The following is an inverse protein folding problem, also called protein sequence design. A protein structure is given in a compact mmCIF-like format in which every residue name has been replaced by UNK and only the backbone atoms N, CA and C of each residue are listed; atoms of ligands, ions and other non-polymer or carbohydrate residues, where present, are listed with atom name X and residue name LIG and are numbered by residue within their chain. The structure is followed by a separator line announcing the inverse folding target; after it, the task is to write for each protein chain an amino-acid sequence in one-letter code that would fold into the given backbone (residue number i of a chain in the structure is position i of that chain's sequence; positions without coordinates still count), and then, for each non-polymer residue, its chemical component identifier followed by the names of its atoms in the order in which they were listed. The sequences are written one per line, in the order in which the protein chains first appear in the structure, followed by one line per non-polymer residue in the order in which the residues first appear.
data_IF_218566188509
#
_entry.id   IF_218566188509
#
_cell.length_a   1.000
_cell.length_b   1.000
_cell.length_c   1.000
_cell.angle_alpha   90.00
_cell.angle_beta   90.00
_cell.angle_gamma   90.00
#
_symmetry.space_group_name_H-M   'P 1'
#
loop_
_entity.id
_entity.type
_entity.pdbx_description
1 polymer ?
#
# COMPACT_ATOMS: atom_id res chain seq x y z
N UNK A 1 27.89 25.44 7.76
CA UNK A 1 26.76 24.52 7.65
C UNK A 1 27.23 24.39 5.98
N UNK A 2 27.11 23.23 5.45
CA UNK A 2 26.85 23.07 3.81
C UNK A 2 25.37 23.56 3.70
N UNK A 3 25.09 24.06 2.43
CA UNK A 3 23.85 24.89 1.68
C UNK A 3 23.38 23.76 0.70
N UNK A 4 23.64 22.60 1.45
CA UNK A 4 22.66 21.43 0.39
C UNK A 4 21.81 21.37 -0.24
N UNK A 5 20.68 22.46 0.44
CA UNK A 5 19.57 22.56 -0.06
C UNK A 5 19.40 23.90 -0.99
N UNK A 6 20.28 24.61 -1.49
CA UNK A 6 20.47 25.49 -2.47
C UNK A 6 20.41 25.23 -3.90
N UNK A 7 21.07 24.10 -3.80
CA UNK A 7 21.50 23.25 -5.11
C UNK A 7 20.42 22.19 -5.22
N UNK A 8 20.15 22.48 -6.83
CA UNK A 8 19.87 21.38 -7.45
C UNK A 8 19.72 19.77 -7.13
N UNK A 9 18.86 19.27 -6.71
CA UNK A 9 18.76 17.43 -6.49
C UNK A 9 19.31 16.96 -7.98
N UNK A 10 20.33 16.54 -8.10
CA UNK A 10 21.24 15.72 -9.02
C UNK A 10 21.48 14.03 -9.13
N UNK A 11 20.35 13.41 -8.87
CA UNK A 11 20.51 12.42 -8.44
C UNK A 11 21.32 11.47 -9.47
N UNK A 12 22.36 10.34 -9.26
CA UNK A 12 22.92 9.40 -10.43
C UNK A 12 21.85 8.36 -10.69
N UNK A 13 21.73 8.25 -12.67
CA UNK A 13 20.76 7.19 -12.60
C UNK A 13 21.68 6.09 -11.80
N UNK A 14 20.39 4.75 -11.31
CA UNK A 14 20.98 3.42 -10.70
C UNK A 14 20.05 2.47 -11.38
N UNK A 15 20.99 1.84 -11.85
CA UNK A 15 20.23 0.48 -12.13
C UNK A 15 20.05 -0.79 -10.99
N UNK A 16 18.40 -0.46 -10.45
CA UNK A 16 18.14 -1.50 -9.22
C UNK A 16 17.37 -2.67 -9.45
N UNK A 17 18.80 -3.75 -9.45
CA UNK A 17 18.58 -5.37 -9.00
C UNK A 17 18.05 -5.98 -7.87
N UNK A 18 17.92 -5.07 -6.54
CA UNK A 18 17.56 -5.53 -5.25
C UNK A 18 15.92 -6.11 -5.18
N UNK A 19 15.71 -6.50 -4.04
CA UNK A 19 13.93 -6.69 -3.96
C UNK A 19 12.99 -5.12 -3.49
N UNK A 20 13.76 -4.11 -4.29
CA UNK A 20 13.14 -3.23 -4.46
C UNK A 20 14.08 -2.12 -3.08
N UNK A 21 13.17 -0.99 -3.72
CA UNK A 21 12.34 -0.69 -5.01
C UNK A 21 13.22 -0.44 -6.13
N UNK A 22 12.33 -0.83 -7.47
CA UNK A 22 13.17 -0.70 -8.64
C UNK A 22 13.36 0.29 -9.42
N UNK A 23 13.61 0.40 -10.35
CA UNK A 23 13.93 1.43 -11.50
C UNK A 23 12.26 2.14 -11.78
N UNK A 24 12.31 3.34 -12.09
CA UNK A 24 10.66 3.72 -12.38
C UNK A 24 10.72 3.87 -14.27
N UNK A 25 9.72 3.51 -14.61
CA UNK A 25 9.69 4.02 -16.32
C UNK A 25 9.62 5.49 -16.56
N UNK A 26 10.82 5.73 -17.84
CA UNK A 26 10.39 7.51 -17.98
C UNK A 26 9.09 7.73 -18.37
N UNK A 27 8.07 7.20 -18.96
CA UNK A 27 6.63 7.73 -18.72
C UNK A 27 6.01 8.14 -17.59
N UNK A 28 6.35 7.36 -16.50
CA UNK A 28 5.64 7.54 -15.08
C UNK A 28 6.47 8.84 -14.48
N UNK A 29 7.70 8.96 -14.55
CA UNK A 29 8.28 10.13 -14.12
C UNK A 29 7.81 10.98 -14.94
N UNK A 30 7.68 11.23 -15.95
CA UNK A 30 6.82 12.52 -17.16
C UNK A 30 5.38 12.42 -16.40
N UNK A 31 4.51 11.64 -16.29
CA UNK A 31 3.22 11.52 -15.68
C UNK A 31 3.31 12.16 -14.45
N UNK A 32 4.17 11.97 -13.69
CA UNK A 32 3.91 12.61 -12.07
C UNK A 32 4.30 14.16 -12.29
N UNK A 33 5.30 14.46 -13.38
CA UNK A 33 5.57 15.91 -13.47
C UNK A 33 4.53 16.99 -13.97
N UNK A 34 3.24 15.97 -14.61
CA UNK A 34 1.70 16.81 -14.67
C UNK A 34 1.36 17.94 -13.78
N UNK A 35 0.95 19.07 -14.36
CA UNK A 35 0.23 19.93 -13.50
C UNK A 35 -0.74 19.21 -12.76
N UNK A 36 -1.21 19.58 -11.55
CA UNK A 36 -1.64 19.12 -10.32
C UNK A 36 -3.37 19.19 -10.83
N UNK A 37 -4.26 18.08 -10.60
CA UNK A 37 -5.68 17.98 -11.05
C UNK A 37 -6.42 18.78 -9.46
N UNK A 38 -7.57 19.03 -9.54
CA UNK A 38 -8.76 19.10 -8.69
C UNK A 38 -9.38 17.99 -8.04
N UNK A 39 -9.16 17.82 -7.05
CA UNK A 39 -9.89 16.74 -6.42
C UNK A 39 -11.27 16.59 -6.67
N UNK A 40 -11.94 17.02 -6.91
CA UNK A 40 -13.46 17.40 -7.67
C UNK A 40 -13.68 17.42 -8.66
N UNK A 41 -12.34 17.27 -9.76
CA UNK A 41 -12.64 17.79 -11.01
C UNK A 41 -13.11 16.53 -12.32
N UNK A 42 -13.57 16.75 -12.91
CA UNK A 42 -14.45 15.89 -13.44
C UNK A 42 -13.19 14.60 -14.29
N UNK A 43 -12.13 15.04 -14.95
CA UNK A 43 -10.96 14.79 -15.33
C UNK A 43 -10.33 13.75 -14.47
N UNK A 44 -10.76 13.98 -13.32
CA UNK A 44 -9.68 13.31 -12.27
C UNK A 44 -10.45 11.93 -11.61
N UNK A 45 -11.84 11.71 -12.01
CA UNK A 45 -12.76 11.20 -11.95
C UNK A 45 -12.63 9.89 -13.22
N UNK A 46 -12.26 10.62 -14.68
CA UNK A 46 -11.64 9.74 -15.60
C UNK A 46 -10.56 9.11 -15.22
N UNK A 47 -9.61 9.34 -15.06
CA UNK A 47 -8.51 8.94 -14.62
C UNK A 47 -8.63 7.91 -13.39
N UNK A 48 -9.16 7.93 -12.41
CA UNK A 48 -9.73 7.06 -11.18
C UNK A 48 -10.47 5.86 -11.95
N UNK A 49 -11.69 5.84 -12.61
CA UNK A 49 -11.86 5.05 -13.51
C UNK A 49 -11.15 3.85 -14.40
N UNK A 50 -10.36 4.86 -15.02
CA UNK A 50 -9.02 4.03 -15.91
C UNK A 50 -8.14 2.96 -15.01
N UNK A 51 -7.98 3.92 -13.45
CA UNK A 51 -7.03 2.94 -12.71
C UNK A 51 -7.33 1.90 -11.85
N UNK A 52 -8.82 2.12 -12.13
CA UNK A 52 -9.60 0.49 -10.86
C UNK A 52 -9.81 -0.08 -12.35
N UNK A 53 -10.13 0.02 -13.58
CA UNK A 53 -10.38 -0.83 -14.91
C UNK A 53 -8.66 -1.26 -14.62
N UNK A 54 -7.68 -1.05 -14.63
CA UNK A 54 -6.39 -1.30 -14.82
C UNK A 54 -5.80 -2.31 -13.90
N UNK A 55 -6.44 -1.98 -12.58
CA UNK A 55 -6.06 -2.57 -11.49
C UNK A 55 -6.99 -3.97 -11.48
N UNK A 56 -8.44 -3.99 -12.00
CA UNK A 56 -9.38 -4.83 -12.18
C UNK A 56 -8.24 -5.88 -13.04
N UNK A 57 -7.47 -5.81 -14.12
CA UNK A 57 -6.68 -6.50 -14.88
C UNK A 57 -5.46 -7.03 -14.18
N UNK A 58 -5.22 -6.07 -13.83
CA UNK A 58 -3.83 -6.47 -13.21
C UNK A 58 -3.75 -7.67 -11.86
N UNK A 59 -4.93 -7.62 -11.22
CA UNK A 59 -5.89 -8.34 -9.84
C UNK A 59 -6.35 -9.58 -10.56
N UNK A 60 -6.61 -9.80 -12.04
CA UNK A 60 -7.11 -10.65 -12.69
C UNK A 60 -8.80 -10.63 -12.00
N UNK A 61 -9.65 -9.51 -11.38
CA UNK A 61 -10.86 -10.04 -10.90
C UNK A 61 -11.90 -9.00 -11.72
N UNK A 62 -12.97 -9.50 -11.83
CA UNK A 62 -14.46 -9.29 -12.22
C UNK A 62 -15.18 -8.60 -11.82
N UNK A 63 -14.79 -8.51 -10.08
CA UNK A 63 -15.77 -7.60 -9.22
C UNK A 63 -15.70 -5.91 -9.49
N UNK A 64 -17.10 -5.66 -9.58
CA UNK A 64 -16.77 -3.83 -10.43
C UNK A 64 -16.46 -2.94 -8.97
N UNK A 65 -17.13 -3.74 -7.70
CA UNK A 65 -16.96 -2.98 -6.18
C UNK A 65 -15.67 -3.42 -5.55
N UNK A 66 -14.78 -3.76 -6.41
CA UNK A 66 -13.14 -3.40 -5.51
C UNK A 66 -13.01 -2.34 -5.95
N UNK A 67 -13.08 -1.27 -4.96
CA UNK A 67 -12.64 -0.05 -5.50
C UNK A 67 -11.39 -0.17 -4.90
N UNK A 68 -10.13 -0.33 -5.97
CA UNK A 68 -9.01 -0.36 -5.80
C UNK A 68 -8.25 0.18 -5.06
N UNK A 69 -8.40 0.39 -3.86
CA UNK A 69 -7.53 1.55 -2.92
C UNK A 69 -6.06 0.81 -3.18
N UNK A 70 -5.46 2.24 -3.65
CA UNK A 70 -4.08 2.73 -3.61
C UNK A 70 -3.59 2.82 -2.29
N UNK A 71 -3.37 1.84 -1.46
CA UNK A 71 -2.80 1.91 0.15
C UNK A 71 -1.35 1.62 -0.16
N UNK A 72 -0.79 2.35 0.64
CA UNK A 72 0.91 2.73 0.58
C UNK A 72 1.37 1.11 1.72
N UNK A 73 1.98 0.41 1.07
CA UNK A 73 2.41 -1.13 1.34
C UNK A 73 2.16 -1.53 3.38
N UNK A 74 2.87 -0.12 3.76
CA UNK A 74 2.78 -0.41 5.24
C UNK A 74 1.31 -0.17 6.00
N UNK A 75 0.75 0.71 5.15
CA UNK A 75 -0.07 1.63 5.80
C UNK A 75 -1.54 0.74 5.57
N UNK A 76 -1.27 -0.41 4.64
CA UNK A 76 -2.48 -1.28 4.02
C UNK A 76 -2.80 -2.14 4.93
N UNK A 77 -2.32 -2.87 5.84
CA UNK A 77 -2.01 -3.62 6.70
C UNK A 77 -2.93 -3.40 8.01
N UNK A 78 -2.93 -1.85 8.63
CA UNK A 78 -3.35 -1.32 9.82
C UNK A 78 -4.73 -0.46 9.22
N UNK A 79 -4.75 -0.39 8.09
CA UNK A 79 -5.96 0.30 7.19
C UNK A 79 -7.29 -0.82 7.25
N UNK A 80 -7.46 -2.05 6.66
CA UNK A 80 -7.94 -2.95 6.33
C UNK A 80 -8.45 -4.04 6.80
N UNK A 81 -7.43 -4.23 7.82
CA UNK A 81 -7.93 -5.14 9.21
C UNK A 81 -9.56 -4.89 10.14
N UNK A 82 -9.33 -3.23 10.25
CA UNK A 82 -10.17 -2.97 11.18
C UNK A 82 -11.54 -2.68 10.59
N UNK A 83 -11.74 -3.47 9.04
CA UNK A 83 -12.60 -3.24 8.08
C UNK A 83 -13.32 -3.95 7.66
N UNK A 84 -12.91 -5.35 7.70
CA UNK A 84 -13.21 -6.55 7.49
C UNK A 84 -13.65 -7.33 9.15
N UNK A 85 -13.01 -7.26 10.28
CA UNK A 85 -12.86 -8.19 11.46
C UNK A 85 -13.18 -7.21 12.57
N UNK A 86 -14.12 -7.57 13.54
CA UNK A 86 -15.01 -7.12 14.62
C UNK A 86 -14.02 -7.69 15.57
N UNK A 87 -14.47 -6.86 16.52
CA UNK A 87 -14.05 -7.22 18.48
C UNK A 87 -14.45 -8.79 18.62
N UNK A 88 -13.57 -10.15 18.64
CA UNK A 88 -14.47 -11.03 19.15
C UNK A 88 -13.86 -12.48 17.81
N UNK A 89 -13.76 -11.94 16.46
CA UNK A 89 -13.46 -12.54 15.65
C UNK A 89 -12.11 -13.11 15.34
N UNK A 90 -12.07 -14.62 15.04
CA UNK A 90 -10.80 -15.49 15.47
C UNK A 90 -10.32 -15.39 13.89
N UNK A 91 -8.88 -14.87 14.42
CA UNK A 91 -7.92 -14.67 12.55
C UNK A 91 -6.87 -15.34 12.37
N UNK A 92 -7.00 -16.59 11.74
CA UNK A 92 -6.02 -17.45 11.14
C UNK A 92 -4.46 -16.29 10.52
N UNK A 93 -3.42 -16.20 10.70
CA UNK A 93 -2.20 -15.74 10.36
C UNK A 93 -0.92 -16.58 10.05
N UNK A 94 -0.39 -17.08 8.33
CA UNK A 94 0.32 -17.95 8.23
C UNK A 94 2.05 -17.11 8.88
N UNK A 95 2.40 -17.50 9.61
CA UNK A 95 3.88 -16.52 9.62
C UNK A 95 5.19 -17.59 9.07
N UNK A 96 5.05 -17.01 7.78
CA UNK A 96 5.75 -17.55 6.82
C UNK A 96 6.95 -16.90 6.07
N UNK A 97 8.02 -16.16 7.42
CA UNK A 97 8.60 -15.17 6.83
C UNK A 97 8.49 -13.55 7.35
N UNK A 98 9.42 -12.60 6.84
CA UNK A 98 8.76 -11.35 7.77
C UNK A 98 7.70 -10.37 7.73
N UNK A 99 7.27 -10.61 6.45
CA UNK A 99 6.02 -10.28 6.30
C UNK A 99 4.74 -10.98 6.70
N UNK A 100 4.59 -11.76 7.77
CA UNK A 100 3.81 -12.93 8.53
C UNK A 100 3.96 -12.32 9.48
N UNK A 101 5.37 -11.98 10.57
CA UNK A 101 5.63 -11.70 11.47
C UNK A 101 5.05 -10.03 11.63
N UNK A 102 5.06 -9.28 10.41
CA UNK A 102 4.43 -8.06 9.96
C UNK A 102 3.05 -7.83 10.54
N UNK A 103 2.33 -8.94 10.17
CA UNK A 103 0.95 -9.03 10.37
C UNK A 103 0.58 -9.31 11.45
N UNK A 104 0.94 -10.34 12.04
CA UNK A 104 1.13 -10.58 13.72
C UNK A 104 1.18 -9.70 14.50
N UNK A 105 2.47 -9.15 14.64
CA UNK A 105 2.45 -7.33 15.72
C UNK A 105 1.23 -6.74 14.94
N UNK A 106 0.85 -6.62 13.68
CA UNK A 106 -0.14 -5.35 13.75
C UNK A 106 -1.48 -5.94 14.41
N UNK A 107 -1.70 -6.92 13.90
CA UNK A 107 -2.71 -7.78 14.62
C UNK A 107 -2.48 -7.31 16.17
N UNK A 108 -1.40 -7.80 17.10
CA UNK A 108 -1.27 -7.75 18.32
C UNK A 108 -2.18 -6.19 19.12
N UNK A 109 -1.43 -5.38 18.20
CA UNK A 109 -1.87 -3.76 18.30
C UNK A 109 -3.65 -3.38 18.56
N UNK A 110 -3.86 -3.93 17.35
CA UNK A 110 -5.45 -3.43 16.90
C UNK A 110 -5.73 -4.10 18.17
N UNK A 111 -5.49 -5.59 18.62
CA UNK A 111 -6.00 -6.50 20.35
C UNK A 111 -5.92 -5.62 20.95
N UNK A 112 -4.89 -5.08 21.39
CA UNK A 112 -4.54 -4.38 22.93
C UNK A 112 -5.56 -2.86 22.11
N UNK A 113 -5.71 -2.38 21.46
CA UNK A 113 -6.59 -0.91 21.40
C UNK A 113 -7.76 -1.55 21.42
N UNK A 114 -8.67 -2.56 20.79
CA UNK A 114 -9.73 -3.07 20.92
C UNK A 114 -10.24 -3.49 22.23
N UNK A 115 -9.57 -3.92 23.73
CA UNK A 115 -9.87 -4.53 24.59
C UNK A 115 -9.91 -6.03 24.19
N UNK A 116 -9.60 -6.79 22.86
CA UNK A 116 -9.50 -8.18 23.00
C UNK A 116 -8.34 -8.83 22.69
N UNK A 117 -8.86 -9.92 23.31
CA UNK A 117 -7.67 -10.89 24.02
C UNK A 117 -7.15 -11.55 22.43
N UNK A 118 -6.04 -12.14 22.76
CA UNK A 118 -5.29 -12.87 20.94
C UNK A 118 -4.53 -13.68 21.90
N UNK A 119 -4.02 -15.17 21.13
CA UNK A 119 -3.31 -15.92 21.33
C UNK A 119 -2.77 -16.37 20.50
N UNK A 120 -1.61 -16.61 20.38
CA UNK A 120 -0.22 -17.07 19.91
C UNK A 120 -0.48 -18.46 19.51
N UNK A 121 -1.00 -18.74 18.63
CA UNK A 121 -1.08 -20.99 18.15
C UNK A 121 0.02 -21.00 16.95
N UNK A 122 1.35 -21.99 17.60
CA UNK A 122 1.76 -22.53 16.88
C UNK A 122 1.09 -23.66 15.86
N UNK A 123 0.97 -23.91 14.86
CA UNK A 123 0.92 -24.52 13.85
C UNK A 123 2.02 -25.58 13.18
N UNK A 124 2.33 -26.44 13.72
CA UNK A 124 3.56 -27.35 13.69
C UNK A 124 3.66 -27.96 12.31
#
# INVERSE_FOLDING_TARGET
MSSSYMTELSAPQKMLLGPGPSTVHPRVLAAMASPVMGHLDPAFFQVMDDVCEMLRMVFHTEKKNDGAHIVYRNRSYGNRVPNVIEPGDEVLIARNGYFGVRLVNSWALWCYSSSTGYTLGQIG
#
